data_IF_127431932915
#
_entry.id   IF_127431932915
#
_cell.length_a   1.000
_cell.length_b   1.000
_cell.length_c   1.000
_cell.angle_alpha   90.00
_cell.angle_beta   90.00
_cell.angle_gamma   90.00
#
_symmetry.space_group_name_H-M   'P 1'
#
loop_
_entity.id
_entity.type
_entity.pdbx_description
1 polymer ?
#
# COMPACT_ATOMS: atom_id res chain seq x y z
N UNK A 1 5.80 5.41 8.29
CA UNK A 1 6.24 5.31 6.84
C UNK A 1 6.18 4.70 5.88
N UNK A 2 5.95 4.44 4.27
CA UNK A 2 5.61 3.80 3.71
C UNK A 2 6.48 2.38 4.15
N UNK A 3 7.87 2.35 4.20
CA UNK A 3 8.26 1.39 4.21
C UNK A 3 8.00 0.15 5.32
N UNK A 4 7.36 0.41 6.72
CA UNK A 4 6.59 0.12 7.19
C UNK A 4 5.02 -0.85 6.77
N UNK A 5 4.70 0.39 5.94
CA UNK A 5 3.46 -0.33 5.53
C UNK A 5 3.46 -1.73 5.02
N UNK A 6 4.69 -1.18 3.70
CA UNK A 6 4.95 -3.01 3.08
C UNK A 6 5.75 -3.92 4.20
N UNK A 7 6.34 -3.37 5.09
CA UNK A 7 6.52 -4.92 6.01
C UNK A 7 5.44 -5.20 6.60
N UNK A 8 4.35 -4.28 7.02
CA UNK A 8 2.92 -5.63 7.53
C UNK A 8 2.21 -5.94 6.90
N UNK A 9 2.05 -5.55 5.45
CA UNK A 9 1.86 -6.20 4.16
C UNK A 9 2.15 -7.67 3.66
N UNK A 10 3.51 -7.37 3.67
CA UNK A 10 4.20 -8.59 3.62
C UNK A 10 3.83 -9.70 4.72
N UNK A 11 4.31 -9.16 5.78
CA UNK A 11 4.22 -10.02 6.94
C UNK A 11 2.60 -10.73 7.13
N UNK A 12 1.21 -10.05 6.75
CA UNK A 12 0.23 -10.39 6.39
C UNK A 12 -0.34 -11.13 5.46
N UNK A 13 0.35 -11.34 4.42
CA UNK A 13 0.85 -11.82 3.01
C UNK A 13 1.37 -13.32 3.25
N UNK A 14 2.32 -13.19 4.28
CA UNK A 14 3.01 -14.55 4.61
C UNK A 14 2.05 -15.23 5.78
N UNK A 15 1.57 -14.68 6.68
CA UNK A 15 0.58 -15.25 7.41
C UNK A 15 -0.97 -15.98 6.94
N UNK A 16 -1.21 -15.28 5.65
CA UNK A 16 -2.84 -15.99 5.06
C UNK A 16 -2.02 -17.06 4.17
N UNK A 17 -0.72 -17.19 4.13
CA UNK A 17 -0.17 -18.50 2.94
C UNK A 17 -0.13 -19.53 3.74
N UNK A 18 0.64 -19.16 5.21
CA UNK A 18 0.32 -20.09 5.92
C UNK A 18 -0.87 -20.83 6.58
N UNK A 19 -1.73 -19.89 6.97
CA UNK A 19 -3.01 -20.43 7.23
C UNK A 19 -3.64 -21.61 5.90
N UNK A 20 -3.39 -20.98 4.45
CA UNK A 20 -3.68 -21.60 3.52
C UNK A 20 -3.16 -22.86 3.45
N UNK A 21 -1.70 -23.19 3.18
CA UNK A 21 -1.34 -24.07 3.58
C UNK A 21 -1.47 -25.35 4.74
N UNK A 22 -2.05 -24.78 5.61
CA UNK A 22 -2.26 -25.52 6.73
C UNK A 22 -3.51 -25.92 6.83
N UNK A 23 -4.96 -25.20 5.91
CA UNK A 23 -6.16 -25.53 6.21
C UNK A 23 -6.23 -26.07 5.15
N UNK A 24 -5.52 -25.66 3.54
CA UNK A 24 -5.94 -26.44 2.46
C UNK A 24 -7.42 -25.29 1.89
N UNK A 25 -7.90 -25.21 2.94
CA UNK A 25 -8.88 -24.13 2.24
C UNK A 25 -8.84 -22.39 2.80
N UNK A 26 -10.04 -21.75 2.48
CA UNK A 26 -10.24 -20.21 2.62
C UNK A 26 -10.76 -20.27 3.99
N UNK A 27 -10.19 -19.90 4.64
CA UNK A 27 -10.90 -19.96 6.69
C UNK A 27 -11.58 -18.52 6.91
N UNK A 28 -11.90 -18.17 7.86
CA UNK A 28 -12.41 -16.93 7.98
C UNK A 28 -11.48 -16.17 8.98
N UNK A 29 -10.25 -16.78 9.84
CA UNK A 29 -9.12 -16.09 9.72
C UNK A 29 -8.66 -15.35 8.50
N UNK A 30 -8.94 -15.92 7.08
CA UNK A 30 -7.52 -15.96 6.08
C UNK A 30 -8.85 -14.45 5.80
N UNK A 31 -10.02 -14.48 5.55
CA UNK A 31 -10.68 -13.40 5.59
C UNK A 31 -10.39 -12.03 6.00
N UNK A 32 -10.26 -12.01 7.45
CA UNK A 32 -9.31 -10.81 8.70
C UNK A 32 -8.33 -10.93 8.07
N UNK A 33 -7.52 -11.56 7.62
CA UNK A 33 -6.15 -11.45 7.33
C UNK A 33 -6.38 -10.40 5.84
N UNK A 34 -7.34 -10.63 4.99
CA UNK A 34 -7.21 -10.13 3.75
C UNK A 34 -7.50 -9.11 3.98
N UNK A 35 -9.02 -8.68 4.79
CA UNK A 35 -9.45 -7.30 5.26
C UNK A 35 -8.27 -6.39 5.47
N UNK A 36 -7.68 -7.09 6.28
CA UNK A 36 -6.27 -6.12 6.83
C UNK A 36 -5.32 -6.05 5.80
N UNK A 37 -4.79 -6.37 4.93
CA UNK A 37 -4.04 -6.28 3.65
C UNK A 37 -4.70 -5.43 2.86
N UNK A 38 -5.97 -5.26 2.85
CA UNK A 38 -6.89 -4.06 1.88
C UNK A 38 -6.24 -2.81 2.60
N UNK A 39 -6.65 -2.84 3.78
CA UNK A 39 -6.36 -1.60 4.99
C UNK A 39 -5.09 -1.07 4.70
N UNK A 40 -4.12 -1.47 4.68
CA UNK A 40 -2.36 -1.71 4.43
C UNK A 40 -2.59 -0.92 3.37
N UNK A 41 -3.10 -1.90 1.91
CA UNK A 41 -2.50 -1.12 0.51
C UNK A 41 -3.27 -0.01 0.43
N UNK A 42 -4.37 0.54 0.99
CA UNK A 42 -5.35 1.92 0.94
C UNK A 42 -4.03 2.51 1.69
N UNK A 43 -3.38 1.86 2.60
CA UNK A 43 -2.61 3.12 3.57
C UNK A 43 -1.86 3.41 2.74
N UNK A 44 -0.85 2.38 1.83
CA UNK A 44 -0.19 2.57 1.21
C UNK A 44 -0.38 3.81 -0.02
N UNK A 45 -1.52 3.94 -0.66
CA UNK A 45 -1.79 4.36 -1.54
C UNK A 45 -1.61 5.45 -0.84
N UNK A 46 -2.55 5.72 -0.23
CA UNK A 46 -2.45 7.53 0.68
C UNK A 46 -1.59 7.98 0.77
N UNK A 47 -0.38 7.25 1.28
CA UNK A 47 1.02 7.59 1.85
C UNK A 47 1.80 8.05 0.34
N UNK A 48 1.51 7.15 -0.58
CA UNK A 48 2.14 7.58 -1.90
C UNK A 48 1.63 8.65 -2.36
N UNK A 49 0.70 9.02 -2.65
CA UNK A 49 -0.46 9.88 -3.25
C UNK A 49 -0.05 11.31 -2.93
N UNK A 50 0.50 11.22 -1.62
CA UNK A 50 0.89 12.17 -0.39
C UNK A 50 2.33 12.91 -1.12
N UNK A 51 2.78 11.93 -1.13
CA UNK A 51 4.29 11.85 -1.97
C UNK A 51 3.94 12.66 -3.38
N UNK A 52 3.08 12.04 -4.13
CA UNK A 52 3.31 12.42 -5.39
C UNK A 52 2.65 13.79 -5.65
N UNK A 53 1.80 14.25 -4.61
CA UNK A 53 1.17 15.14 -4.84
C UNK A 53 1.92 16.66 -3.98
N UNK A 54 3.00 16.04 -3.42
CA UNK A 54 4.05 17.16 -2.76
C UNK A 54 5.10 16.99 -4.17
N UNK A 55 5.42 16.46 -4.86
CA UNK A 55 6.24 16.70 -5.79
C UNK A 55 5.64 16.81 -6.86
N UNK A 56 4.19 17.09 -7.60
CA UNK A 56 3.75 17.67 -8.14
C UNK A 56 3.74 19.03 -7.93
N UNK A 57 3.82 19.48 -6.89
CA UNK A 57 3.14 20.50 -6.24
C UNK A 57 4.66 21.49 -6.51
N UNK A 58 5.52 20.75 -6.40
CA UNK A 58 6.58 21.26 -6.09
C UNK A 58 7.48 21.56 -7.79
N UNK A 59 7.07 20.76 -8.53
CA UNK A 59 6.62 20.51 -9.97
C UNK A 59 5.93 22.17 -10.56
N UNK A 60 4.99 21.95 -10.56
CA UNK A 60 4.11 22.73 -10.85
C UNK A 60 4.71 24.53 -10.27
N UNK A 61 5.34 24.91 -9.47
CA UNK A 61 6.10 25.36 -8.64
C UNK A 61 7.02 25.91 -9.22
N UNK A 62 7.40 25.13 -10.33
CA UNK A 62 9.02 25.52 -11.16
C UNK A 62 8.15 26.22 -12.06
N UNK A 63 8.31 27.63 -12.20
CA UNK A 63 8.19 27.87 -13.89
C UNK A 63 7.66 27.32 -15.02
N UNK A 64 7.37 27.57 -15.24
CA UNK A 64 6.89 27.43 -15.84
C UNK A 64 7.24 27.05 -17.07
N UNK A 65 7.88 26.55 -16.59
CA UNK A 65 8.57 26.31 -17.36
C UNK A 65 7.98 25.56 -18.07
N UNK A 66 7.84 24.84 -17.80
CA UNK A 66 7.26 23.75 -18.42
C UNK A 66 6.33 24.13 -19.56
N UNK A 67 5.59 25.10 -18.95
CA UNK A 67 4.45 24.72 -19.58
C UNK A 67 4.98 25.07 -21.08
N UNK A 68 5.61 25.57 -21.06
CA UNK A 68 5.07 26.22 -22.05
C UNK A 68 5.10 25.49 -22.60
N UNK A 69 4.89 24.94 -22.87
CA UNK A 69 4.80 24.30 -24.05
C UNK A 69 3.88 24.41 -24.80
#
# INVERSE_FOLDING_TARGET
MVQDLYKQKRSLELRWQLEYEQFGKYTLDMVRIDDKIREVITEIKLEENKIADRENAIRNAAPEVSVAT
#
